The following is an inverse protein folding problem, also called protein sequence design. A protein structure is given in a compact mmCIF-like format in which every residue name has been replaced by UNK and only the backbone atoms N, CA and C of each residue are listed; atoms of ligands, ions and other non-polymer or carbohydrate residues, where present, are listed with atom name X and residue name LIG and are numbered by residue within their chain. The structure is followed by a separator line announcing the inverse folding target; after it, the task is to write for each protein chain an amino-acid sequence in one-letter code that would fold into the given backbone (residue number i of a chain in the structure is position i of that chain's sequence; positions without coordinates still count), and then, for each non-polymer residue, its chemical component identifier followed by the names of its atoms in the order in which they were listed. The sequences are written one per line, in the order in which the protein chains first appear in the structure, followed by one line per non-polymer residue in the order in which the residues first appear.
data_IF_719692785262
#
_entry.id   IF_719692785262
#
_cell.length_a   1.000
_cell.length_b   1.000
_cell.length_c   1.000
_cell.angle_alpha   90.00
_cell.angle_beta   90.00
_cell.angle_gamma   90.00
#
_symmetry.space_group_name_H-M   'P 1'
#
loop_
_entity.id
_entity.type
_entity.pdbx_description
1 polymer ?
#
# COMPACT_ATOMS: atom_id res chain seq x y z
N UNK A 1 -6.88 8.79 22.27
CA UNK A 1 -6.65 7.40 21.85
C UNK A 1 -6.68 7.01 20.72
N UNK A 2 -5.60 5.89 20.92
CA UNK A 2 -5.05 5.22 19.90
C UNK A 2 -5.65 4.97 19.00
N UNK A 3 -5.67 4.85 17.59
CA UNK A 3 -6.62 4.41 16.27
C UNK A 3 -5.62 3.36 15.70
N UNK A 4 -6.33 1.95 15.75
CA UNK A 4 -5.46 1.08 14.59
C UNK A 4 -6.90 1.02 13.64
N UNK A 5 -6.01 1.48 12.14
CA UNK A 5 -7.03 1.57 11.19
C UNK A 5 -5.98 0.47 9.69
N UNK A 6 -7.67 -0.50 9.84
CA UNK A 6 -6.88 -1.27 9.01
C UNK A 6 -7.39 -1.13 7.53
N UNK A 7 -6.61 -1.42 6.68
CA UNK A 7 -7.19 -1.67 5.14
C UNK A 7 -6.78 -2.93 4.66
N UNK A 8 -8.36 -3.78 3.67
CA UNK A 8 -8.08 -4.67 3.12
C UNK A 8 -8.20 -4.77 1.44
N UNK A 9 -7.68 -5.64 1.42
CA UNK A 9 -7.94 -4.95 -0.57
C UNK A 9 -7.91 -6.54 -1.15
N UNK A 10 -8.24 -6.50 -2.61
CA UNK A 10 -8.51 -7.13 -3.39
C UNK A 10 -7.98 -6.60 -4.32
N UNK A 11 -6.66 -7.05 -5.44
CA UNK A 11 -6.64 -6.86 -6.95
C UNK A 11 -7.65 -7.66 -7.77
N UNK A 12 -7.46 -6.21 -9.37
CA UNK A 12 -8.31 -7.03 -10.34
C UNK A 12 -7.49 -8.04 -10.93
N UNK A 13 -8.07 -8.92 -11.01
CA UNK A 13 -7.31 -9.82 -12.15
C UNK A 13 -6.54 -9.54 -13.37
N UNK A 14 -4.95 -9.84 -13.56
CA UNK A 14 -4.73 -9.11 -14.83
C UNK A 14 -3.98 -7.81 -14.25
N UNK A 15 -3.99 -6.68 -13.27
CA UNK A 15 -3.52 -5.43 -13.10
C UNK A 15 -1.82 -5.71 -13.79
N UNK A 16 -1.70 -5.25 -14.78
CA UNK A 16 -0.30 -5.79 -15.52
C UNK A 16 0.92 -4.61 -14.80
N UNK A 17 1.39 -4.49 -15.14
CA UNK A 17 2.55 -3.54 -14.45
C UNK A 17 2.82 -2.26 -15.55
N UNK A 18 1.75 -2.14 -16.52
CA UNK A 18 1.63 -1.19 -17.69
C UNK A 18 0.66 0.25 -16.57
N UNK A 19 -0.21 0.04 -15.61
CA UNK A 19 -0.81 0.56 -14.99
C UNK A 19 -0.08 1.41 -13.62
N UNK A 20 0.52 1.40 -13.57
CA UNK A 20 1.83 2.31 -12.68
C UNK A 20 2.90 2.79 -13.22
N UNK A 21 2.62 4.28 -13.65
CA UNK A 21 2.98 5.18 -14.65
C UNK A 21 4.15 5.46 -13.75
N UNK A 22 4.70 5.62 -12.35
CA UNK A 22 5.22 6.03 -11.54
C UNK A 22 6.67 5.28 -11.44
N UNK A 23 6.49 4.07 -11.82
CA UNK A 23 7.51 3.25 -11.67
C UNK A 23 8.58 2.97 -12.66
N UNK A 24 7.83 3.18 -14.21
CA UNK A 24 8.73 2.62 -15.20
C UNK A 24 9.78 3.72 -14.81
N UNK A 25 9.36 4.89 -14.90
CA UNK A 25 10.74 6.24 -14.96
C UNK A 25 11.79 6.07 -14.25
N UNK A 26 11.98 5.39 -13.15
CA UNK A 26 12.89 5.59 -12.06
C UNK A 26 13.44 4.07 -12.11
N UNK A 27 13.27 3.00 -12.80
CA UNK A 27 13.98 1.84 -13.20
C UNK A 27 14.61 1.71 -14.02
N UNK A 28 14.15 2.11 -15.56
CA UNK A 28 14.41 2.60 -16.86
C UNK A 28 15.71 3.54 -16.85
N UNK A 29 16.07 4.45 -15.86
CA UNK A 29 17.18 5.27 -15.44
C UNK A 29 18.02 5.30 -14.65
N UNK A 30 18.13 3.36 -13.97
CA UNK A 30 19.17 3.21 -12.94
C UNK A 30 20.41 2.43 -14.20
N UNK A 31 21.60 2.94 -14.16
CA UNK A 31 22.58 2.35 -15.09
C UNK A 31 22.93 0.74 -14.58
N UNK A 32 22.68 0.52 -13.14
CA UNK A 32 23.42 -0.30 -12.92
C UNK A 32 21.73 -1.75 -13.42
N UNK A 33 20.64 -1.43 -13.66
CA UNK A 33 19.82 -2.65 -14.35
C UNK A 33 20.12 -2.75 -16.49
N UNK A 34 20.73 -1.36 -17.05
CA UNK A 34 21.27 -1.67 -18.06
C UNK A 34 21.82 -2.83 -18.47
N UNK A 35 23.08 -2.88 -17.27
CA UNK A 35 23.82 -3.76 -17.53
C UNK A 35 23.06 -5.27 -17.30
N UNK A 36 22.25 -5.61 -17.09
CA UNK A 36 21.92 -7.17 -16.47
C UNK A 36 21.01 -7.68 -18.01
N UNK A 37 20.41 -6.21 -18.51
CA UNK A 37 19.61 -6.61 -19.33
C UNK A 37 19.99 -7.34 -20.70
N UNK A 38 21.60 -7.19 -21.18
CA UNK A 38 22.28 -7.99 -21.97
C UNK A 38 22.76 -9.36 -22.02
N UNK A 39 22.76 -10.10 -20.10
CA UNK A 39 23.19 -11.20 -19.94
C UNK A 39 21.94 -12.28 -19.65
N UNK A 40 20.88 -11.99 -20.24
CA UNK A 40 19.84 -12.77 -20.14
C UNK A 40 18.53 -12.60 -20.68
N UNK A 41 18.13 -12.89 -21.70
CA UNK A 41 16.95 -12.77 -22.47
C UNK A 41 15.63 -12.86 -21.94
N UNK A 42 15.87 -14.08 -20.80
CA UNK A 42 15.13 -14.28 -20.08
C UNK A 42 13.99 -13.34 -19.00
N UNK A 43 14.75 -12.28 -18.56
CA UNK A 43 14.74 -11.30 -17.95
C UNK A 43 13.62 -10.03 -18.30
N UNK A 44 13.88 -9.99 -19.79
CA UNK A 44 12.39 -9.31 -20.55
C UNK A 44 11.26 -9.76 -20.38
N UNK A 45 10.86 -10.78 -20.23
CA UNK A 45 9.90 -11.38 -19.95
C UNK A 45 9.22 -11.15 -18.66
N UNK A 46 9.77 -11.04 -17.39
CA UNK A 46 9.17 -10.82 -16.23
C UNK A 46 8.82 -9.00 -15.91
N UNK A 47 9.05 -8.42 -17.45
CA UNK A 47 8.52 -6.70 -17.12
C UNK A 47 7.74 -6.83 -17.04
N UNK A 48 6.30 -7.84 -17.02
CA UNK A 48 4.94 -7.80 -17.34
C UNK A 48 3.83 -8.58 -16.70
N UNK A 49 5.01 -8.88 -15.23
CA UNK A 49 4.13 -10.14 -14.45
C UNK A 49 3.18 -9.14 -13.31
N UNK A 50 2.10 -9.44 -13.20
CA UNK A 50 1.18 -8.90 -12.57
C UNK A 50 1.15 -8.51 -10.48
N UNK A 51 2.06 -10.12 -10.61
CA UNK A 51 2.69 -10.56 -9.23
C UNK A 51 3.60 -9.23 -8.49
N UNK A 52 4.37 -7.84 -9.96
CA UNK A 52 5.08 -6.92 -9.50
C UNK A 52 4.40 -6.05 -9.12
N UNK A 53 3.19 -5.76 -9.62
CA UNK A 53 2.49 -4.62 -9.42
C UNK A 53 1.70 -4.66 -8.03
N UNK A 54 1.27 -5.42 -7.79
CA UNK A 54 1.02 -5.33 -6.43
C UNK A 54 1.99 -5.26 -5.56
N UNK A 55 3.16 -6.24 -5.49
CA UNK A 55 4.21 -5.75 -4.55
C UNK A 55 4.60 -4.44 -4.74
N UNK A 56 4.82 -3.55 -5.70
CA UNK A 56 5.14 -2.22 -5.49
C UNK A 56 4.36 -1.37 -4.72
N UNK A 57 2.89 -1.68 -4.90
CA UNK A 57 1.51 -1.11 -4.05
C UNK A 57 1.48 -1.41 -2.58
N UNK A 58 2.03 -2.21 -2.35
CA UNK A 58 2.32 -3.15 -1.04
C UNK A 58 3.69 -2.32 -0.36
N UNK A 59 4.42 -1.88 -1.21
CA UNK A 59 6.01 -1.41 -0.48
C UNK A 59 5.51 -0.15 -0.64
N UNK A 60 5.14 0.31 -1.50
CA UNK A 60 4.26 2.19 -1.20
C UNK A 60 2.95 2.44 0.25
N UNK A 61 2.80 1.37 0.26
CA UNK A 61 1.70 0.92 0.94
C UNK A 61 2.54 1.36 2.54
N UNK A 62 3.11 0.77 2.48
CA UNK A 62 4.37 0.45 3.87
C UNK A 62 4.63 1.78 3.91
N UNK A 63 5.30 2.47 3.26
CA UNK A 63 6.22 3.55 3.14
C UNK A 63 5.64 4.92 3.36
N UNK A 64 4.12 5.01 3.21
CA UNK A 64 3.26 6.10 4.07
C UNK A 64 3.79 6.12 5.33
N UNK A 65 4.23 5.28 6.11
CA UNK A 65 4.59 5.84 7.55
C UNK A 65 5.97 6.76 7.62
N UNK A 66 6.64 6.57 6.87
CA UNK A 66 8.12 7.54 6.47
C UNK A 66 7.58 8.54 5.29
N UNK A 67 6.81 8.96 4.42
CA UNK A 67 6.43 9.75 4.00
C UNK A 67 4.95 10.69 4.48
N UNK A 68 4.29 10.48 4.93
CA UNK A 68 3.17 10.86 5.46
C UNK A 68 4.08 12.06 6.95
N UNK A 69 3.72 13.02 7.02
CA UNK A 69 4.68 13.73 7.59
C UNK A 69 3.53 14.95 7.59
N UNK A 70 3.36 15.43 9.35
CA UNK A 70 2.59 16.06 9.75
C UNK A 70 2.98 17.82 9.50
N UNK A 71 2.19 18.07 8.64
CA UNK A 71 2.22 19.62 8.42
C UNK A 71 3.14 21.07 9.16
N UNK A 72 2.61 20.74 10.95
CA UNK A 72 3.57 21.87 11.40
C UNK A 72 4.37 21.30 12.05
N UNK A 73 4.74 20.05 12.27
CA UNK A 73 5.91 19.60 13.04
C UNK A 73 7.07 18.83 12.17
N UNK A 74 6.72 18.59 10.76
CA UNK A 74 7.54 17.82 9.93
C UNK A 74 7.95 17.06 10.32
N UNK A 75 7.37 16.04 11.16
CA UNK A 75 7.47 14.64 11.84
C UNK A 75 6.62 13.35 11.37
N UNK A 76 7.40 12.68 11.16
CA UNK A 76 6.18 11.40 11.36
C UNK A 76 5.07 10.84 12.60
N UNK A 77 3.85 10.72 11.57
CA UNK A 77 2.88 11.00 13.05
C UNK A 77 2.06 9.20 12.70
N UNK A 78 2.35 8.41 12.12
CA UNK A 78 1.89 7.24 11.89
C UNK A 78 3.52 6.35 12.87
N UNK A 79 2.74 5.76 14.22
CA UNK A 79 3.77 4.89 14.71
C UNK A 79 3.77 4.05 14.84
N UNK A 80 3.11 2.86 13.82
CA UNK A 80 3.25 1.91 13.19
C UNK A 80 2.93 1.43 11.71
N UNK A 81 3.51 0.24 10.66
CA UNK A 81 2.37 0.12 9.29
C UNK A 81 3.02 -1.03 9.00
N UNK A 82 2.53 -2.06 9.03
CA UNK A 82 2.31 -3.29 8.56
C UNK A 82 1.67 -4.00 7.60
N UNK A 83 2.02 -4.96 6.42
CA UNK A 83 0.88 -5.66 6.12
C UNK A 83 1.48 -6.73 5.11
N UNK A 84 0.80 -7.39 4.32
CA UNK A 84 0.95 -8.44 3.63
C UNK A 84 -0.25 -9.60 3.35
N UNK A 85 0.07 -10.49 2.09
CA UNK A 85 -0.81 -11.56 1.69
C UNK A 85 -1.21 -11.86 2.86
N UNK A 86 -2.85 -12.72 2.24
CA UNK A 86 -3.57 -13.40 2.99
C UNK A 86 -2.83 -14.83 2.60
N UNK A 87 -2.92 -15.59 4.25
CA UNK A 87 -2.40 -16.86 3.89
C UNK A 87 -3.24 -17.96 5.37
N UNK A 88 -4.20 -17.40 5.30
CA UNK A 88 -5.56 -17.87 6.42
C UNK A 88 -5.58 -19.25 5.52
N UNK A 89 -5.98 -20.75 6.78
CA UNK A 89 -6.40 -21.70 6.44
C UNK A 89 -8.25 -21.60 6.35
N UNK A 90 -8.74 -21.05 7.28
CA UNK A 90 -9.64 -20.67 7.68
C UNK A 90 -11.06 -20.69 6.01
N UNK A 91 -10.44 -20.03 4.91
CA UNK A 91 -11.61 -19.62 3.86
C UNK A 91 -12.48 -19.20 4.40
N UNK A 92 -12.48 -17.85 4.97
CA UNK A 92 -13.56 -17.19 5.35
C UNK A 92 -12.84 -15.51 5.08
N UNK A 93 -12.42 -15.34 3.65
CA UNK A 93 -11.44 -14.42 3.75
C UNK A 93 -12.38 -13.34 2.73
N UNK A 94 -13.60 -13.72 1.86
CA UNK A 94 -14.44 -13.46 1.13
C UNK A 94 -13.60 -12.15 0.29
N UNK A 95 -12.80 -12.93 -0.18
CA UNK A 95 -11.94 -12.26 -1.34
C UNK A 95 -11.16 -11.67 -1.52
N UNK A 96 -10.98 -11.00 0.04
CA UNK A 96 -9.84 -10.20 0.62
C UNK A 96 -8.28 -11.12 0.30
N UNK A 97 -7.77 -10.46 -0.33
CA UNK A 97 -6.24 -11.27 -0.22
C UNK A 97 -4.77 -10.57 0.33
N UNK A 98 -5.10 -9.14 0.68
CA UNK A 98 -3.95 -8.56 1.19
C UNK A 98 -4.54 -7.62 2.49
N UNK A 99 -4.24 -7.42 3.60
CA UNK A 99 -4.04 -6.84 5.02
C UNK A 99 -3.05 -5.57 5.14
N UNK A 100 -3.21 -4.90 5.86
CA UNK A 100 -2.66 -3.86 5.98
C UNK A 100 -3.29 -3.16 7.44
N UNK A 101 -2.27 -3.22 8.50
CA UNK A 101 -2.47 -1.86 9.49
C UNK A 101 -1.93 -1.08 9.60
N UNK A 102 -2.23 0.14 10.03
CA UNK A 102 -1.83 1.35 10.24
C UNK A 102 -2.30 2.12 12.00
N UNK A 103 -1.42 1.88 12.49
CA UNK A 103 -1.32 2.89 13.69
C UNK A 103 -1.27 4.05 14.37
N UNK A 104 -2.18 4.68 14.78
CA UNK A 104 -1.96 6.54 14.86
C UNK A 104 -2.31 6.41 16.60
N UNK A 105 -1.21 7.38 17.06
CA UNK A 105 -1.43 8.06 18.39
C UNK A 105 -3.04 8.59 18.98
N UNK A 106 -3.77 9.07 17.81
CA UNK A 106 -4.55 9.90 17.93
C UNK A 106 -5.83 9.55 16.98
N UNK A 107 -7.10 10.36 17.21
CA UNK A 107 -7.85 10.06 15.87
C UNK A 107 -7.57 11.10 15.06
N UNK A 108 -7.19 11.99 15.48
CA UNK A 108 -6.64 13.74 14.94
C UNK A 108 -5.82 13.29 14.14
N UNK A 109 -5.10 12.24 14.03
CA UNK A 109 -3.97 12.07 13.06
C UNK A 109 -4.30 11.00 12.15
N UNK A 110 -5.18 10.31 12.87
CA UNK A 110 -5.55 8.96 11.75
C UNK A 110 -6.67 9.79 10.68
N UNK A 111 -7.39 11.15 11.08
CA UNK A 111 -8.51 11.73 10.09
C UNK A 111 -7.50 13.10 9.06
N UNK A 112 -6.76 13.51 9.65
CA UNK A 112 -5.92 14.18 8.86
C UNK A 112 -5.03 13.16 7.89
N UNK A 113 -4.61 11.88 8.34
CA UNK A 113 -3.71 10.91 7.17
C UNK A 113 -5.25 10.84 6.42
N UNK A 114 -6.36 10.55 6.34
CA UNK A 114 -7.42 9.94 5.57
C UNK A 114 -8.14 11.48 4.70
N UNK A 115 -8.44 12.26 4.98
CA UNK A 115 -8.91 13.26 4.69
C UNK A 115 -7.81 14.43 3.97
N UNK A 116 -6.33 14.32 4.30
CA UNK A 116 -5.76 16.16 4.03
C UNK A 116 -4.44 15.75 3.62
N UNK A 117 -3.72 14.31 3.93
CA UNK A 117 -2.60 14.10 3.81
C UNK A 117 -2.45 13.93 2.29
N UNK A 118 -1.24 14.99 1.94
CA UNK A 118 -1.04 14.44 0.41
C UNK A 118 -0.36 13.37 0.04
N UNK A 119 0.38 12.98 0.72
CA UNK A 119 1.00 11.57 0.32
C UNK A 119 0.07 10.24 0.22
N UNK A 120 -0.41 10.37 1.42
CA UNK A 120 -1.80 9.48 1.16
C UNK A 120 -2.54 9.42 0.45
N UNK A 121 -3.42 10.85 -0.04
CA UNK A 121 -4.23 11.37 -1.31
C UNK A 121 -3.43 10.86 -2.73
N UNK A 122 -1.78 10.92 -2.57
CA UNK A 122 -1.06 10.58 -3.87
C UNK A 122 -1.85 8.67 -4.48
N UNK A 123 -1.13 8.21 -2.88
CA UNK A 123 -1.13 7.00 -2.28
C UNK A 123 -2.72 6.29 -3.40
N UNK A 124 -3.86 6.58 -2.83
CA UNK A 124 -5.08 6.93 -2.77
C UNK A 124 -5.43 6.78 -4.57
N UNK A 125 -5.21 7.61 -5.03
CA UNK A 125 -5.13 7.79 -6.75
C UNK A 125 -4.52 7.36 -7.53
N UNK A 126 -3.09 6.53 -7.07
CA UNK A 126 -2.77 5.39 -7.23
C UNK A 126 -3.39 3.72 -7.30
N UNK A 127 -4.03 3.58 -7.12
CA UNK A 127 -4.87 2.60 -6.51
C UNK A 127 -5.99 2.59 -7.82
N UNK A 128 -6.08 3.43 -8.56
CA UNK A 128 -7.50 3.41 -9.22
C UNK A 128 -7.01 2.72 -10.19
N UNK A 129 -8.01 2.25 -11.33
CA UNK A 129 -7.67 1.13 -11.82
C UNK A 129 -7.23 -0.23 -11.77
N UNK A 130 -5.94 -0.18 -10.31
CA UNK A 130 -5.79 -1.83 -10.21
C UNK A 130 -6.59 -2.60 -8.81
N UNK A 131 -7.39 -1.45 -7.99
CA UNK A 131 -8.08 -2.18 -7.03
C UNK A 131 -9.54 -2.66 -7.86
N UNK A 132 -9.79 -4.08 -7.42
CA UNK A 132 -11.27 -4.39 -7.15
C UNK A 132 -11.84 -4.32 -5.94
N UNK A 133 -11.30 -4.50 -4.71
CA UNK A 133 -12.24 -3.94 -3.34
C UNK A 133 -11.47 -3.50 -2.68
N UNK A 134 -11.41 -2.53 -2.34
CA UNK A 134 -11.56 -1.94 -0.45
C UNK A 134 -12.06 -2.26 0.51
N UNK A 135 -11.80 -2.12 1.77
CA UNK A 135 -12.42 -2.69 2.81
C UNK A 135 -11.14 -1.71 3.80
N UNK A 136 -12.25 -1.16 5.12
CA UNK A 136 -11.58 -0.14 6.05
C UNK A 136 -11.45 -0.14 6.80
N UNK A 137 -11.36 -0.41 8.42
CA UNK A 137 -11.61 -0.80 9.38
C UNK A 137 -10.80 -0.02 10.13
N UNK A 138 -12.01 0.98 11.03
CA UNK A 138 -11.13 1.71 12.35
C UNK A 138 -11.67 1.01 13.46
N UNK A 139 -10.81 1.18 14.47
CA UNK A 139 -11.11 1.11 16.23
C UNK A 139 -9.93 1.14 17.10
N UNK A 140 -10.99 1.31 18.39
CA UNK A 140 -9.56 1.32 19.41
C UNK A 140 -9.47 0.29 20.34
N UNK A 141 -8.12 0.46 20.35
CA UNK A 141 -7.70 -1.38 21.00
C UNK A 141 -8.59 -1.73 22.10
N UNK A 142 -8.79 -2.48 22.46
CA UNK A 142 -9.47 -2.71 24.10
C UNK A 142 -10.94 -2.34 24.31
N UNK A 143 -11.31 -1.22 23.02
CA UNK A 143 -12.71 -1.22 23.03
C UNK A 143 -13.76 -2.23 22.52
N UNK A 144 -14.26 -2.84 22.97
CA UNK A 144 -15.46 -3.84 22.33
C UNK A 144 -16.72 -3.62 22.23
N UNK A 145 -17.16 -2.55 22.98
CA UNK A 145 -18.64 -2.18 23.72
C UNK A 145 -19.43 -0.69 22.08
N UNK A 146 -19.96 -1.13 21.54
CA UNK A 146 -20.25 -0.38 20.63
C UNK A 146 -20.92 0.89 21.28
N UNK A 147 -20.84 2.14 21.12
CA UNK A 147 -21.49 3.29 21.34
C UNK A 147 -22.99 3.43 20.45
#
# INVERSE_FOLDING_TARGET
MSITHIVLFTFKAGTDAHVIKDVRTSLDNNPHFHALALVSPNIALDRRSPSRAAGLTCDRMLALKDKCVHPTTNQSYIKSSSGGSDNSIEGLQAGITHAFVVEFASAEDRDYYVKEDPAHREFVKSLDGVLEKGQVIDYTPGVFASA
#
